data_IF_442656265869
#
_entry.id   IF_442656265869
#
_cell.length_a   1.000
_cell.length_b   1.000
_cell.length_c   1.000
_cell.angle_alpha   90.00
_cell.angle_beta   90.00
_cell.angle_gamma   90.00
#
_symmetry.space_group_name_H-M   'P 1'
#
loop_
_entity.id
_entity.type
_entity.pdbx_description
1 polymer ?
#
# COMPACT_ATOMS: atom_id res chain seq x y z
N UNK A 1 -30.73 4.07 18.09
CA UNK A 1 -29.13 5.19 18.48
C UNK A 1 -27.99 4.15 18.01
N UNK A 2 -27.54 4.76 16.93
CA UNK A 2 -26.11 4.06 16.47
C UNK A 2 -25.17 4.23 17.80
N UNK A 3 -24.10 3.26 17.79
CA UNK A 3 -22.86 3.43 17.85
C UNK A 3 -22.01 2.83 16.66
N UNK A 4 -21.54 3.68 15.74
CA UNK A 4 -20.60 3.30 14.88
C UNK A 4 -19.25 3.59 15.57
N UNK A 5 -18.82 2.30 15.62
CA UNK A 5 -17.41 2.22 16.34
C UNK A 5 -16.52 2.69 15.21
N UNK A 6 -16.08 3.57 15.43
CA UNK A 6 -14.88 3.79 14.29
C UNK A 6 -13.55 3.06 14.10
N UNK A 7 -13.84 1.73 13.32
CA UNK A 7 -12.86 0.80 13.13
C UNK A 7 -11.55 1.61 12.92
N UNK A 8 -10.90 0.79 14.21
CA UNK A 8 -9.56 1.62 14.41
C UNK A 8 -8.41 1.90 13.48
N UNK A 9 -8.34 2.47 12.95
CA UNK A 9 -7.47 2.86 11.84
C UNK A 9 -5.81 2.34 12.23
N UNK A 10 -5.30 1.73 12.58
CA UNK A 10 -4.13 1.36 12.78
C UNK A 10 -4.11 -0.43 12.82
N UNK A 11 -4.71 -0.65 11.54
CA UNK A 11 -4.30 -2.32 11.25
C UNK A 11 -3.46 -1.90 10.04
N UNK A 12 -2.83 -3.08 9.79
CA UNK A 12 -1.51 -2.87 9.05
C UNK A 12 -2.29 -3.04 7.29
N UNK A 13 -3.32 -3.73 7.15
CA UNK A 13 -4.61 -3.37 6.11
C UNK A 13 -4.39 -2.00 6.02
N UNK A 14 -4.72 -0.94 6.72
CA UNK A 14 -4.69 0.41 6.48
C UNK A 14 -3.75 1.04 5.72
N UNK A 15 -2.84 0.91 6.46
CA UNK A 15 -1.50 1.51 6.22
C UNK A 15 -1.11 0.91 4.53
N UNK A 16 -0.78 0.17 4.20
CA UNK A 16 -0.49 -1.06 3.33
C UNK A 16 -1.56 -0.34 1.40
N UNK A 17 -3.22 -0.37 2.47
CA UNK A 17 -3.81 0.44 1.84
C UNK A 17 -3.37 1.74 1.48
N UNK A 18 -2.62 2.47 2.13
CA UNK A 18 -2.79 4.21 1.56
C UNK A 18 -1.32 4.21 0.70
N UNK A 19 -0.14 3.19 1.18
CA UNK A 19 1.36 3.08 0.18
C UNK A 19 0.53 2.60 -1.29
N UNK A 20 -0.32 1.80 -1.40
CA UNK A 20 -0.58 1.12 -2.28
C UNK A 20 -1.38 2.32 -3.46
N UNK A 21 -2.47 3.15 -2.71
CA UNK A 21 -3.04 4.05 -3.78
C UNK A 21 -2.10 5.20 -4.08
N UNK A 22 -0.86 5.32 -2.83
CA UNK A 22 0.34 6.54 -3.22
C UNK A 22 0.78 5.97 -4.32
N UNK A 23 1.44 4.69 -4.63
CA UNK A 23 2.02 3.96 -5.44
C UNK A 23 1.40 4.03 -6.99
N UNK A 24 0.51 3.77 -6.41
CA UNK A 24 -0.73 3.72 -8.05
C UNK A 24 -0.53 5.08 -8.89
N UNK A 25 -0.82 5.95 -8.10
CA UNK A 25 -0.81 7.84 -8.67
C UNK A 25 0.82 7.36 -9.50
N UNK A 26 1.58 7.45 -8.84
CA UNK A 26 3.21 7.03 -9.29
C UNK A 26 3.59 6.37 -10.20
N UNK A 27 3.47 4.87 -10.23
CA UNK A 27 3.47 4.05 -11.11
C UNK A 27 2.63 2.87 -11.14
N UNK A 28 1.51 3.71 -11.77
CA UNK A 28 0.09 2.40 -11.91
C UNK A 28 0.70 1.01 -12.34
N UNK A 29 1.36 0.99 -13.66
CA UNK A 29 1.99 -0.63 -13.98
C UNK A 29 2.84 -1.50 -12.69
N UNK A 30 3.33 -0.75 -12.59
CA UNK A 30 4.56 -1.52 -11.51
C UNK A 30 3.56 -1.83 -10.14
N UNK A 31 2.83 -0.82 -9.75
CA UNK A 31 1.98 -1.28 -8.37
C UNK A 31 1.34 -2.18 -8.88
N UNK A 32 0.44 -2.23 -9.95
CA UNK A 32 -0.90 -3.23 -9.89
C UNK A 32 -0.17 -4.77 -10.38
N UNK A 33 1.03 -5.00 -10.85
CA UNK A 33 2.10 -6.04 -10.60
C UNK A 33 1.83 -6.33 -9.02
N UNK A 34 2.96 -5.70 -8.50
CA UNK A 34 2.87 -5.20 -6.78
C UNK A 34 1.40 -6.60 -6.39
N UNK A 35 0.40 -5.83 -6.25
CA UNK A 35 -1.02 -5.90 -6.20
C UNK A 35 -1.18 -7.39 -6.43
N UNK A 36 -0.94 -7.57 -7.91
CA UNK A 36 -1.43 -9.36 -8.00
C UNK A 36 -0.69 -10.09 -7.58
N UNK A 37 0.80 -9.96 -7.33
CA UNK A 37 2.21 -10.90 -6.44
C UNK A 37 1.33 -11.02 -5.50
N UNK A 38 0.64 -10.31 -4.64
CA UNK A 38 0.45 -9.48 -2.85
C UNK A 38 -0.78 -10.74 -3.27
N UNK A 39 -1.88 -10.30 -3.74
CA UNK A 39 -3.83 -11.19 -3.65
C UNK A 39 -3.68 -12.63 -4.02
N UNK A 40 -2.25 -13.04 -4.95
CA UNK A 40 -1.92 -14.21 -5.24
C UNK A 40 -1.17 -15.17 -3.94
N UNK A 41 -1.01 -14.43 -2.99
CA UNK A 41 -0.14 -14.93 -1.40
C UNK A 41 1.01 -15.73 -2.26
N UNK A 42 1.63 -14.92 -3.13
CA UNK A 42 3.21 -15.38 -3.54
C UNK A 42 3.83 -13.77 -2.91
N UNK A 43 3.63 -13.04 -1.91
CA UNK A 43 4.10 -12.33 -1.10
C UNK A 43 3.37 -12.12 -0.16
N UNK A 44 4.59 -11.57 1.02
CA UNK A 44 3.92 -11.17 2.36
C UNK A 44 3.07 -9.98 2.69
N UNK A 45 2.49 -9.21 3.11
CA UNK A 45 1.87 -8.14 3.38
C UNK A 45 3.29 -7.06 3.39
N UNK A 46 4.22 -7.26 4.09
CA UNK A 46 5.51 -6.42 4.74
C UNK A 46 6.31 -6.26 3.46
N UNK A 47 6.21 -7.59 2.27
CA UNK A 47 6.93 -7.17 1.36
C UNK A 47 5.96 -6.78 0.17
N UNK A 48 4.72 -6.32 0.22
CA UNK A 48 4.04 -5.96 -0.86
C UNK A 48 4.22 -4.28 -0.62
N UNK A 49 3.65 -3.67 1.35
CA UNK A 49 4.39 -2.57 1.47
C UNK A 49 5.42 -1.70 1.31
N UNK A 50 6.71 -3.05 1.22
CA UNK A 50 8.00 -2.14 1.47
C UNK A 50 8.20 -1.78 -0.81
N UNK A 51 7.64 -2.60 -1.64
CA UNK A 51 7.76 -2.59 -2.95
C UNK A 51 6.64 -1.09 -3.23
N UNK A 52 5.88 -1.06 -2.55
CA UNK A 52 5.05 -0.10 -3.16
C UNK A 52 5.60 1.07 -2.39
N UNK A 53 5.98 0.91 -0.95
CA UNK A 53 6.88 2.27 -0.70
C UNK A 53 7.80 2.45 -1.92
N UNK A 54 8.77 1.73 -2.32
CA UNK A 54 10.00 2.15 -3.36
C UNK A 54 9.47 2.78 -4.67
N UNK A 55 8.10 2.45 -4.43
CA UNK A 55 7.49 2.73 -6.44
C UNK A 55 7.32 4.38 -5.67
N UNK A 56 7.01 4.78 -3.97
CA UNK A 56 6.43 6.16 -3.72
C UNK A 56 8.12 7.14 -3.57
N UNK A 57 9.21 6.18 -2.75
CA UNK A 57 10.24 6.90 -2.56
C UNK A 57 11.05 7.85 -3.70
N UNK A 58 10.83 7.37 -4.90
CA UNK A 58 11.45 7.90 -6.08
C UNK A 58 11.45 9.74 -5.68
N UNK A 59 9.87 10.39 -5.63
CA UNK A 59 9.79 11.58 -5.27
C UNK A 59 10.52 12.46 -4.50
N UNK A 60 11.14 11.49 -3.14
CA UNK A 60 11.77 12.26 -1.63
C UNK A 60 13.19 12.39 -1.75
N UNK A 61 13.68 12.03 -2.36
CA UNK A 61 15.54 12.18 -3.11
C UNK A 61 15.49 13.63 -4.02
N UNK A 62 14.84 14.60 -3.50
CA UNK A 62 15.36 16.12 -3.80
C UNK A 62 15.61 16.93 -2.38
N UNK A 63 16.61 16.51 -2.07
CA UNK A 63 16.91 17.69 -0.68
C UNK A 63 17.95 17.31 0.04
#
# INVERSE_FOLDING_TARGET
>A
MEQATCVGADHPQTMISEIYISALLVDEALSDQVWKAWDKRKMSDFWAGWLWWTIVEPCSIDL
#
